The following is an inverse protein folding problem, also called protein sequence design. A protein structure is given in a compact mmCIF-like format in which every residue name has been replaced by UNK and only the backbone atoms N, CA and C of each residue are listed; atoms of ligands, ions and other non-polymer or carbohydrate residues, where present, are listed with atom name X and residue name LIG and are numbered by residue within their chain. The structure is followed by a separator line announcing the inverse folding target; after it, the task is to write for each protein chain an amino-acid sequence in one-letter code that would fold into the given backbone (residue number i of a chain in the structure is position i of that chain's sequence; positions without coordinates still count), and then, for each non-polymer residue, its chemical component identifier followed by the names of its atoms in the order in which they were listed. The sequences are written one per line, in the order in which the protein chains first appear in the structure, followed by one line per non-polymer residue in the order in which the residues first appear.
data_IF_371816792022
#
_entry.id   IF_371816792022
#
_cell.length_a   1.000
_cell.length_b   1.000
_cell.length_c   1.000
_cell.angle_alpha   90.00
_cell.angle_beta   90.00
_cell.angle_gamma   90.00
#
_symmetry.space_group_name_H-M   'P 1'
#
loop_
_entity.id
_entity.type
_entity.pdbx_description
1 polymer ?
#
# COMPACT_ATOMS: atom_id res chain seq x y z
N UNK A 1 -13.59 1.38 10.94
CA UNK A 1 -13.36 1.70 9.36
C UNK A 1 -12.50 3.49 9.32
N UNK A 2 -13.14 4.35 10.22
CA UNK A 2 -13.36 5.66 10.48
C UNK A 2 -11.36 5.95 10.25
N UNK A 3 -10.85 4.78 11.28
CA UNK A 3 -9.30 5.20 11.39
C UNK A 3 -8.52 5.16 9.68
N UNK A 4 -9.08 3.93 9.07
CA UNK A 4 -8.79 3.66 7.81
C UNK A 4 -8.95 5.04 6.55
N UNK A 5 -9.80 6.32 6.49
CA UNK A 5 -10.44 6.72 5.66
C UNK A 5 -9.85 8.08 5.81
N UNK A 6 -9.63 8.57 4.60
CA UNK A 6 -8.65 10.16 4.48
C UNK A 6 -7.69 9.79 3.80
N UNK A 7 -6.47 10.91 3.61
CA UNK A 7 -5.89 11.24 2.91
C UNK A 7 -4.45 10.96 3.71
N UNK A 8 -3.67 10.04 2.99
CA UNK A 8 -2.71 8.93 3.08
C UNK A 8 -1.39 9.53 1.91
N UNK A 9 -0.31 9.89 2.52
CA UNK A 9 0.53 10.23 1.45
C UNK A 9 1.17 8.99 1.37
N UNK A 10 1.77 8.50 -0.19
CA UNK A 10 2.51 7.61 -0.31
C UNK A 10 4.13 8.70 -0.50
N UNK A 11 4.76 8.24 0.61
CA UNK A 11 5.95 8.41 1.27
C UNK A 11 7.26 8.31 0.28
N UNK A 12 8.11 9.95 0.04
CA UNK A 12 8.51 9.81 -1.04
C UNK A 12 10.15 9.27 0.16
N UNK A 13 11.13 8.43 -0.72
CA UNK A 13 12.55 8.52 0.46
C UNK A 13 13.62 9.54 0.26
N UNK A 14 14.14 10.46 0.84
CA UNK A 14 15.07 11.10 0.67
C UNK A 14 16.40 10.45 0.96
N UNK A 15 17.05 10.75 -0.33
CA UNK A 15 18.31 9.88 -0.33
C UNK A 15 19.99 11.20 0.29
N UNK A 16 20.71 10.62 0.41
CA UNK A 16 22.37 11.82 0.84
C UNK A 16 22.81 11.46 -0.90
N UNK A 17 24.20 12.55 -0.89
CA UNK A 17 24.58 12.21 -2.00
C UNK A 17 25.55 10.81 -2.55
N UNK A 18 25.46 9.68 -1.92
CA UNK A 18 25.71 8.90 -1.72
C UNK A 18 24.93 7.92 -1.84
N UNK A 19 23.65 8.16 -2.50
CA UNK A 19 22.59 7.10 -2.68
C UNK A 19 21.87 6.26 -1.97
N UNK A 20 22.14 6.75 -0.05
CA UNK A 20 22.38 6.72 1.00
C UNK A 20 20.52 6.77 1.50
N UNK A 21 19.68 6.08 1.85
CA UNK A 21 18.32 6.62 2.62
C UNK A 21 19.15 7.60 3.77
N UNK A 22 18.38 8.86 3.69
CA UNK A 22 19.02 10.20 4.19
C UNK A 22 17.84 10.10 5.23
N UNK A 23 18.09 9.40 6.93
CA UNK A 23 16.88 9.16 8.13
C UNK A 23 16.89 10.88 8.95
N UNK A 24 17.49 11.74 8.40
CA UNK A 24 17.38 13.02 8.75
C UNK A 24 16.31 13.42 8.28
N UNK A 25 16.46 13.64 7.26
CA UNK A 25 15.51 14.35 5.86
C UNK A 25 14.26 13.51 5.75
N UNK A 26 13.61 12.20 6.14
CA UNK A 26 12.63 11.47 5.66
C UNK A 26 12.10 11.83 7.18
N UNK A 27 12.98 12.44 8.19
CA UNK A 27 11.81 12.42 9.45
C UNK A 27 11.73 14.09 9.25
N UNK A 28 12.13 14.49 8.29
CA UNK A 28 11.67 16.27 8.08
C UNK A 28 10.55 16.14 7.52
N UNK A 29 10.42 15.28 6.29
CA UNK A 29 10.01 15.15 5.50
C UNK A 29 8.18 14.62 5.74
N UNK A 30 8.40 13.27 6.99
CA UNK A 30 7.53 12.97 7.79
C UNK A 30 6.51 13.85 8.32
N UNK A 31 7.59 14.77 9.31
CA UNK A 31 6.73 15.97 10.02
C UNK A 31 6.18 17.22 9.28
N UNK A 32 6.45 17.22 8.13
CA UNK A 32 5.52 18.24 7.38
C UNK A 32 4.43 17.53 7.00
N UNK A 33 4.66 16.55 6.67
CA UNK A 33 3.24 15.76 6.22
C UNK A 33 2.49 16.31 7.01
N UNK A 34 2.66 15.73 8.35
CA UNK A 34 2.26 15.74 9.44
C UNK A 34 1.34 16.86 9.68
N UNK A 35 1.95 18.40 9.62
CA UNK A 35 2.25 19.06 9.69
C UNK A 35 0.55 19.56 8.89
N UNK A 36 0.52 19.19 7.55
CA UNK A 36 -0.23 19.60 6.50
C UNK A 36 -1.59 18.87 6.86
N UNK A 37 -1.58 18.16 8.29
CA UNK A 37 -2.79 17.11 8.36
C UNK A 37 -3.11 15.70 7.78
N UNK A 38 -2.52 15.29 7.44
CA UNK A 38 -2.32 13.90 6.67
C UNK A 38 -2.65 12.78 8.15
N UNK A 39 -3.15 11.90 7.56
CA UNK A 39 -4.01 10.97 8.31
C UNK A 39 -2.48 10.20 8.77
N UNK A 40 -1.69 10.08 7.88
CA UNK A 40 -1.24 8.84 7.93
C UNK A 40 0.06 9.07 6.23
N UNK A 41 0.47 7.21 6.62
CA UNK A 41 1.26 7.51 5.57
C UNK A 41 1.15 5.89 4.58
N UNK A 42 1.57 5.46 3.22
CA UNK A 42 1.72 4.57 2.57
C UNK A 42 3.26 4.67 2.31
N UNK A 43 4.11 4.29 3.13
CA UNK A 43 5.21 3.94 3.25
C UNK A 43 6.18 2.84 2.42
N UNK A 44 7.41 3.18 1.93
CA UNK A 44 7.79 2.09 1.24
C UNK A 44 6.99 1.66 -0.62
N UNK A 45 6.31 2.29 -0.93
CA UNK A 45 5.45 2.34 -2.03
C UNK A 45 5.94 2.56 -3.57
N UNK A 46 5.51 2.87 -4.84
CA UNK A 46 6.18 3.23 -6.10
C UNK A 46 6.87 4.41 -5.86
N UNK A 47 6.15 5.32 -5.29
CA UNK A 47 6.63 6.42 -4.88
C UNK A 47 7.73 6.70 -3.98
N UNK A 48 8.31 5.79 -2.99
CA UNK A 48 9.24 5.64 -2.44
C UNK A 48 10.54 5.36 -2.70
N UNK A 49 10.41 4.61 -4.51
CA UNK A 49 11.51 4.08 -5.11
C UNK A 49 12.11 2.63 -4.71
N UNK A 50 10.88 2.05 -3.97
CA UNK A 50 11.12 0.67 -3.19
C UNK A 50 11.45 -0.68 -3.86
N UNK A 51 11.23 -0.67 -5.23
CA UNK A 51 11.87 -1.46 -6.14
C UNK A 51 13.26 -1.63 -6.75
N UNK A 52 14.12 -0.21 -6.26
CA UNK A 52 15.59 0.38 -6.37
C UNK A 52 16.45 -0.07 -4.77
N UNK A 53 15.49 -0.57 -3.53
CA UNK A 53 16.03 -0.34 -2.35
C UNK A 53 16.33 -2.27 -1.60
N UNK A 54 16.95 -2.15 -1.58
CA UNK A 54 17.23 -3.29 -0.48
C UNK A 54 16.18 -3.86 0.18
N UNK A 55 15.99 -5.18 0.73
CA UNK A 55 15.21 -5.20 1.73
C UNK A 55 16.23 -4.58 3.55
N UNK A 56 16.72 -4.21 3.66
CA UNK A 56 17.59 -3.60 4.73
C UNK A 56 17.03 -1.87 4.64
N UNK A 57 16.93 -1.61 3.48
CA UNK A 57 16.63 0.16 3.14
C UNK A 57 14.89 0.07 3.41
N UNK A 58 14.33 -0.79 3.03
CA UNK A 58 13.21 -0.65 3.36
C UNK A 58 12.68 -0.94 4.83
N UNK A 59 13.22 -2.16 5.54
CA UNK A 59 12.66 -1.75 6.82
C UNK A 59 13.23 -0.48 7.76
N UNK A 60 14.66 0.06 7.57
CA UNK A 60 15.14 1.20 7.82
C UNK A 60 14.33 2.20 7.74
N UNK A 61 13.66 2.44 6.73
CA UNK A 61 13.16 3.85 6.25
C UNK A 61 11.33 3.55 6.89
N UNK A 62 11.05 1.60 7.33
CA UNK A 62 9.69 1.65 8.06
C UNK A 62 10.01 2.37 9.35
N UNK A 63 11.20 2.16 9.49
CA UNK A 63 11.25 2.32 11.48
C UNK A 63 11.79 3.51 11.65
N UNK A 64 12.26 4.27 10.50
CA UNK A 64 12.46 6.05 11.44
C UNK A 64 10.67 6.53 11.20
N UNK A 65 9.99 6.10 9.74
CA UNK A 65 8.64 6.67 9.74
C UNK A 65 7.75 6.66 11.18
N UNK A 66 8.02 5.01 11.28
CA UNK A 66 7.00 4.18 12.66
C UNK A 66 7.94 5.30 14.45
N UNK A 67 8.81 5.57 14.16
CA UNK A 67 9.56 6.07 15.32
C UNK A 67 9.04 7.96 15.15
N UNK A 68 9.09 8.19 14.36
CA UNK A 68 8.63 9.60 14.05
C UNK A 68 7.01 9.88 13.85
N UNK A 69 6.42 8.89 13.80
CA UNK A 69 4.56 9.21 13.61
C UNK A 69 4.41 8.07 14.15
N UNK A 70 4.07 7.77 15.37
CA UNK A 70 4.01 6.81 16.43
C UNK A 70 2.29 6.45 16.26
N UNK A 71 1.76 7.77 16.01
CA UNK A 71 0.56 8.13 16.25
C UNK A 71 -0.48 7.90 15.00
N UNK A 72 -0.11 8.16 13.92
CA UNK A 72 -0.32 8.49 13.02
C UNK A 72 -0.69 6.85 12.59
N UNK A 73 -1.71 6.44 11.01
CA UNK A 73 -2.31 5.30 10.68
C UNK A 73 -0.83 5.24 9.25
N UNK A 74 -0.61 3.70 10.00
CA UNK A 74 0.74 3.54 8.82
C UNK A 74 0.73 1.92 8.02
N UNK A 75 0.43 2.22 6.65
CA UNK A 75 0.21 1.16 5.58
C UNK A 75 1.89 0.85 4.95
N UNK A 76 2.36 -0.59 5.76
CA UNK A 76 3.60 -0.67 4.88
C UNK A 76 3.49 -1.52 3.34
N UNK A 77 3.97 -0.74 2.70
CA UNK A 77 3.86 -1.31 1.30
C UNK A 77 5.39 -2.44 1.48
N UNK A 78 4.92 -3.76 0.94
CA UNK A 78 5.84 -5.26 1.53
C UNK A 78 6.02 -5.54 0.18
N UNK A 79 5.28 -4.93 -0.76
CA UNK A 79 5.33 -6.09 -2.04
C UNK A 79 6.65 -6.11 -2.63
N UNK A 80 6.75 -7.59 -3.38
CA UNK A 80 8.24 -7.80 -4.00
C UNK A 80 7.86 -8.90 -4.78
N UNK A 81 9.11 -9.50 -6.26
CA UNK A 81 8.34 -10.12 -7.03
C UNK A 81 8.98 -11.52 -6.32
N UNK A 82 10.10 -11.28 -5.21
CA UNK A 82 10.35 -12.47 -4.41
C UNK A 82 9.70 -12.48 -2.84
N UNK A 83 9.00 -13.71 -3.29
CA UNK A 83 7.34 -14.15 -1.45
C UNK A 83 8.57 -13.77 -0.31
N UNK A 84 9.58 -14.58 -0.33
CA UNK A 84 10.48 -14.20 0.93
C UNK A 84 10.13 -13.17 1.74
N UNK A 85 11.56 -12.18 0.56
CA UNK A 85 11.19 -10.93 0.90
C UNK A 85 10.01 -10.05 1.17
N UNK A 86 8.87 -10.30 0.95
CA UNK A 86 7.43 -9.68 1.18
C UNK A 86 7.50 -10.41 2.24
N UNK A 87 7.27 -11.36 2.72
CA UNK A 87 7.23 -11.99 4.13
C UNK A 87 7.86 -11.33 5.05
N UNK A 88 9.21 -11.70 4.90
CA UNK A 88 10.30 -11.01 5.77
C UNK A 88 9.93 -9.39 6.31
N UNK A 89 9.10 -8.48 5.33
CA UNK A 89 9.18 -7.20 5.36
C UNK A 89 7.92 -7.24 6.17
N UNK A 90 6.51 -8.22 6.08
CA UNK A 90 5.28 -7.93 6.54
C UNK A 90 5.37 -8.13 8.25
N UNK A 91 6.67 -9.14 8.42
CA UNK A 91 6.80 -9.80 9.75
C UNK A 91 7.36 -8.62 10.60
N UNK A 92 8.44 -7.58 9.76
CA UNK A 92 9.03 -6.87 10.39
C UNK A 92 7.85 -5.27 10.51
N UNK A 93 7.25 -5.46 9.76
CA UNK A 93 5.98 -4.09 9.57
C UNK A 93 5.11 -4.71 11.04
N UNK A 94 4.78 -6.05 11.00
CA UNK A 94 4.17 -6.34 12.72
C UNK A 94 5.04 -6.31 13.40
N UNK A 95 6.11 -6.13 13.80
CA UNK A 95 6.92 -6.69 14.65
C UNK A 95 6.68 -5.24 14.94
N UNK A 96 7.22 -3.98 14.40
CA UNK A 96 7.34 -2.36 14.97
C UNK A 96 6.07 -1.47 15.08
N UNK A 97 5.04 -2.33 15.01
CA UNK A 97 3.88 -1.99 15.06
C UNK A 97 3.29 -0.84 13.81
N UNK A 98 3.31 -1.26 12.66
CA UNK A 98 2.15 -0.62 11.36
C UNK A 98 0.78 -1.19 11.53
N UNK A 99 -0.21 -0.65 10.89
CA UNK A 99 -1.29 -0.96 10.79
C UNK A 99 -2.04 -1.49 10.02
N UNK A 100 -1.27 -1.47 8.74
CA UNK A 100 -2.02 -2.54 7.63
C UNK A 100 -0.85 -2.41 6.64
N UNK A 101 -0.99 -3.87 5.97
CA UNK A 101 0.10 -4.15 4.66
C UNK A 101 -0.23 -3.73 3.83
N UNK A 102 0.37 -3.56 2.69
CA UNK A 102 0.02 -3.29 1.33
C UNK A 102 0.86 -4.11 0.31
N UNK A 103 0.80 -4.83 -0.99
CA UNK A 103 1.29 -5.60 -1.67
C UNK A 103 1.07 -5.33 -3.25
N UNK A 104 1.65 -4.73 -4.21
CA UNK A 104 1.71 -4.35 -5.47
C UNK A 104 1.32 -6.29 -5.86
N UNK A 105 0.54 -6.19 -6.57
CA UNK A 105 0.92 -7.63 -7.60
C UNK A 105 2.47 -8.19 -8.00
N UNK A 106 2.61 -9.76 -7.79
CA UNK A 106 4.28 -9.57 -8.20
C UNK A 106 4.20 -9.68 -9.76
N UNK A 107 5.46 -8.47 -10.55
CA UNK A 107 5.36 -8.22 -11.73
C UNK A 107 6.66 -8.88 -12.04
N UNK A 108 6.97 -8.22 -13.79
CA UNK A 108 7.93 -9.02 -14.26
C UNK A 108 7.69 -10.27 -14.87
N UNK A 109 7.08 -11.37 -14.10
CA UNK A 109 6.94 -12.58 -14.73
C UNK A 109 5.17 -12.28 -14.97
N UNK A 110 4.80 -13.31 -16.12
CA UNK A 110 3.48 -13.50 -16.49
C UNK A 110 2.62 -14.66 -15.11
N UNK A 111 2.79 -14.05 -13.96
CA UNK A 111 1.94 -14.91 -13.08
C UNK A 111 0.34 -15.39 -13.68
N UNK A 112 -0.09 -16.10 -13.58
CA UNK A 112 -1.59 -16.43 -13.63
C UNK A 112 -2.08 -16.19 -12.42
N UNK A 113 -3.58 -15.76 -12.56
CA UNK A 113 -4.36 -15.15 -11.52
C UNK A 113 -3.91 -15.85 -10.41
N UNK A 114 -4.57 -17.55 -10.14
CA UNK A 114 -4.05 -18.33 -8.81
C UNK A 114 -2.87 -18.09 -8.72
N UNK A 115 -1.74 -17.79 -8.89
CA UNK A 115 -0.42 -17.89 -8.28
C UNK A 115 -0.66 -16.45 -7.53
N UNK A 116 -1.01 -15.05 -8.03
CA UNK A 116 -1.37 -14.29 -7.55
C UNK A 116 -2.28 -14.01 -6.33
N UNK A 117 -3.29 -14.67 -6.77
CA UNK A 117 -4.18 -15.02 -5.34
C UNK A 117 -3.07 -15.55 -4.16
N UNK A 118 -2.59 -16.92 -4.61
CA UNK A 118 -1.83 -17.65 -3.60
C UNK A 118 -0.49 -16.69 -2.94
N UNK A 119 0.11 -15.83 -3.57
CA UNK A 119 0.54 -14.53 -2.77
C UNK A 119 0.16 -13.95 -1.72
N UNK A 120 -0.90 -13.38 -2.18
CA UNK A 120 -1.50 -12.27 -1.40
C UNK A 120 -2.13 -13.14 -0.15
N UNK A 121 -2.62 -14.34 -0.03
CA UNK A 121 -3.29 -14.92 0.69
C UNK A 121 -2.30 -15.78 1.57
N UNK A 122 -0.77 -15.74 1.37
CA UNK A 122 0.22 -16.01 1.81
C UNK A 122 0.43 -15.07 3.05
N UNK A 123 0.86 -13.34 2.33
CA UNK A 123 1.24 -12.90 2.95
C UNK A 123 0.40 -11.99 3.88
N UNK A 124 -1.00 -12.25 3.75
CA UNK A 124 -2.18 -12.13 4.27
C UNK A 124 -2.12 -12.91 5.98
N UNK A 125 -2.00 -14.42 5.61
CA UNK A 125 -1.53 -15.09 6.97
C UNK A 125 -0.60 -14.88 7.82
N UNK A 126 0.59 -14.51 6.90
CA UNK A 126 1.93 -14.69 8.19
C UNK A 126 2.12 -12.90 8.83
N UNK A 127 1.18 -11.95 8.13
CA UNK A 127 1.11 -10.41 8.50
C UNK A 127 0.75 -10.23 9.84
N UNK A 128 -0.35 -11.00 10.28
CA UNK A 128 -1.04 -10.78 11.00
C UNK A 128 -1.71 -9.38 11.62
N UNK A 129 -1.65 -8.57 10.24
CA UNK A 129 -1.95 -7.48 9.62
C UNK A 129 -3.14 -7.29 8.69
N UNK A 130 -3.93 -6.19 8.82
CA UNK A 130 -5.01 -6.06 7.88
C UNK A 130 -4.13 -5.68 6.65
N UNK A 131 -4.71 -6.12 5.24
CA UNK A 131 -4.27 -6.28 3.92
C UNK A 131 -4.88 -5.43 3.01
N UNK A 132 -4.44 -4.47 2.25
CA UNK A 132 -4.42 -4.16 1.07
C UNK A 132 -4.02 -4.17 -0.16
N UNK A 133 -4.95 -4.87 -1.04
CA UNK A 133 -4.50 -4.91 -2.32
C UNK A 133 -3.97 -3.83 -3.53
N UNK A 134 -2.58 -3.71 -3.72
CA UNK A 134 -2.27 -2.44 -4.76
C UNK A 134 -2.73 -2.76 -5.64
N UNK A 135 -3.64 -2.31 -6.59
CA UNK A 135 -4.08 -2.67 -7.79
C UNK A 135 -3.59 -1.00 -8.88
N UNK A 136 -2.46 -1.68 -9.44
CA UNK A 136 -1.60 -0.45 -10.20
C UNK A 136 -1.19 -0.97 -12.19
N UNK A 137 -2.06 -1.23 -12.64
CA UNK A 137 -1.93 -2.51 -14.23
C UNK A 137 -1.27 -1.65 -15.15
N UNK A 138 -1.09 -0.25 -15.01
CA UNK A 138 0.08 0.60 -15.93
C UNK A 138 1.46 0.41 -15.49
N UNK A 139 1.77 -0.41 -14.17
CA UNK A 139 3.14 -0.19 -13.80
C UNK A 139 3.10 -1.68 -13.71
N UNK A 140 1.92 -3.03 -13.19
CA UNK A 140 2.45 -4.33 -12.86
C UNK A 140 2.25 -5.25 -14.41
N UNK A 141 1.24 -4.81 -15.11
CA UNK A 141 1.16 -5.32 -16.32
C UNK A 141 -0.25 -6.25 -15.53
N UNK A 142 -0.52 -6.28 -14.45
CA UNK A 142 -1.89 -6.82 -13.48
C UNK A 142 -2.96 -6.79 -13.78
N UNK A 143 -4.28 -6.53 -14.46
CA UNK A 143 -5.26 -6.08 -14.73
C UNK A 143 -6.29 -7.14 -14.17
N UNK A 144 -7.00 -6.91 -12.82
CA UNK A 144 -8.03 -7.43 -12.16
C UNK A 144 -9.26 -6.78 -12.54
N UNK A 145 -10.12 -7.60 -13.05
CA UNK A 145 -11.27 -7.63 -12.96
C UNK A 145 -12.49 -7.40 -11.81
N UNK A 146 -13.56 -7.09 -11.30
CA UNK A 146 -14.39 -7.25 -9.99
C UNK A 146 -14.65 -8.40 -9.86
N UNK A 147 -14.55 -9.84 -10.38
CA UNK A 147 -14.38 -10.70 -9.85
C UNK A 147 -13.27 -11.83 -9.38
N UNK A 148 -12.24 -11.21 -9.67
CA UNK A 148 -11.13 -11.07 -9.56
C UNK A 148 -10.40 -10.49 -8.38
N UNK A 149 -10.98 -9.31 -7.83
CA UNK A 149 -10.49 -8.55 -6.85
C UNK A 149 -11.20 -9.37 -6.01
N UNK A 150 -12.58 -9.72 -5.93
CA UNK A 150 -13.98 -9.81 -5.37
C UNK A 150 -13.19 -11.31 -4.65
N UNK A 151 -12.40 -11.81 -5.16
CA UNK A 151 -11.59 -12.94 -3.97
C UNK A 151 -10.62 -12.68 -3.09
N UNK A 152 -10.78 -11.55 -2.83
CA UNK A 152 -10.12 -11.05 -1.94
C UNK A 152 -11.01 -10.30 -1.27
N UNK A 153 -11.41 -9.07 -1.63
CA UNK A 153 -12.57 -8.65 -0.91
C UNK A 153 -13.56 -9.01 -0.36
N UNK A 154 -13.67 -10.07 -0.43
CA UNK A 154 -14.71 -11.19 0.67
C UNK A 154 -14.06 -11.94 1.60
N UNK A 155 -13.00 -11.63 1.74
CA UNK A 155 -12.40 -12.33 3.27
C UNK A 155 -11.45 -10.69 3.88
N UNK A 156 -11.84 -11.55 5.22
CA UNK A 156 -12.01 -10.36 6.67
C UNK A 156 -10.49 -9.86 7.07
N UNK A 157 -9.45 -10.91 6.23
CA UNK A 157 -8.17 -10.52 6.07
C UNK A 157 -7.63 -8.85 5.42
N UNK A 158 -8.42 -9.17 4.64
CA UNK A 158 -8.08 -7.93 3.57
C UNK A 158 -9.12 -6.25 3.63
N UNK A 159 -8.28 -5.35 4.16
CA UNK A 159 -8.75 -4.30 4.63
C UNK A 159 -9.29 -3.56 3.75
N UNK A 160 -9.48 -3.95 2.06
CA UNK A 160 -9.58 -3.07 1.34
C UNK A 160 -8.51 -3.59 -0.54
N UNK A 161 -8.67 -2.20 -0.84
CA UNK A 161 -8.02 -1.90 -2.45
C UNK A 161 -7.46 -0.71 -2.32
N UNK A 162 -6.05 -0.60 -2.81
CA UNK A 162 -5.56 0.76 -3.47
C UNK A 162 -5.59 0.83 -4.98
N UNK A 163 -7.19 1.87 -5.31
CA UNK A 163 -6.97 1.49 -6.80
C UNK A 163 -6.02 2.55 -7.63
N UNK A 164 -5.25 2.44 -8.53
CA UNK A 164 -4.47 2.90 -9.28
C UNK A 164 -4.67 2.84 -10.58
N UNK A 165 -6.40 3.18 -11.26
CA UNK A 165 -5.76 2.57 -12.41
C UNK A 165 -7.76 3.81 -13.02
N UNK A 166 -7.80 4.16 -14.11
CA UNK A 166 -8.70 5.21 -14.23
C UNK A 166 -10.24 4.25 -14.64
N UNK A 167 -10.09 3.20 -14.69
CA UNK A 167 -11.76 2.50 -14.78
C UNK A 167 -12.54 2.68 -13.66
N UNK A 168 -13.63 3.76 -13.33
CA UNK A 168 -14.02 4.44 -12.49
C UNK A 168 -15.49 3.72 -12.60
N UNK A 169 -15.57 2.25 -13.60
CA UNK A 169 -16.87 1.73 -13.40
C UNK A 169 -16.22 0.27 -12.43
N UNK A 170 -15.13 0.13 -13.15
CA UNK A 170 -14.54 -1.01 -11.40
C UNK A 170 -14.51 -0.46 -10.21
N UNK A 171 -14.41 0.78 -10.06
CA UNK A 171 -13.95 1.79 -8.97
C UNK A 171 -15.51 1.44 -7.98
N UNK A 172 -16.41 2.16 -8.72
CA UNK A 172 -17.51 2.10 -8.39
C UNK A 172 -18.31 0.85 -7.94
N UNK A 173 -17.91 -0.15 -8.71
CA UNK A 173 -18.64 -2.06 -8.32
C UNK A 173 -17.26 -2.31 -7.11
N UNK A 174 -16.59 -2.41 -6.79
CA UNK A 174 -15.86 -2.41 -5.87
C UNK A 174 -16.48 -1.69 -4.68
N UNK A 175 -16.75 -0.64 -4.56
CA UNK A 175 -17.49 0.06 -3.67
C UNK A 175 -18.88 -0.13 -2.94
N UNK A 176 -19.54 -0.80 -4.00
CA UNK A 176 -21.14 -1.29 -4.24
C UNK A 176 -21.44 -2.86 -4.01
N UNK A 177 -20.26 -3.39 -4.35
CA UNK A 177 -20.54 -4.49 -3.80
C UNK A 177 -19.60 -5.28 -2.96
N UNK A 178 -18.70 -3.82 -1.95
CA UNK A 178 -17.84 -4.52 -1.40
C UNK A 178 -17.90 -3.37 0.10
N UNK A 179 -19.49 -3.01 0.37
CA UNK A 179 -19.22 -1.67 1.00
C UNK A 179 -18.24 -1.33 2.82
N UNK A 180 -17.88 -1.90 3.17
CA UNK A 180 -17.26 -2.44 4.37
C UNK A 180 -15.84 -2.57 3.94
N UNK A 181 -15.48 -2.77 2.66
CA UNK A 181 -13.89 -2.12 2.44
C UNK A 181 -14.17 -1.22 1.79
N UNK A 182 -12.29 -0.89 2.23
CA UNK A 182 -11.81 0.90 1.89
C UNK A 182 -11.18 0.40 0.46
N UNK A 183 -11.89 1.54 -0.46
CA UNK A 183 -11.31 1.95 -1.81
C UNK A 183 -10.50 3.69 -1.47
N UNK A 184 -9.15 3.28 -1.72
CA UNK A 184 -8.47 4.15 -1.87
C UNK A 184 -8.03 4.20 -3.16
N UNK A 185 -8.20 5.91 -4.08
CA UNK A 185 -8.45 6.15 -5.05
C UNK A 185 -6.87 6.75 -5.05
N UNK A 186 -5.92 5.99 -6.42
CA UNK A 186 -4.30 6.13 -6.58
C UNK A 186 -3.95 7.16 -7.57
N UNK A 187 -4.92 7.49 -8.92
CA UNK A 187 -4.47 8.84 -9.00
C UNK A 187 -4.71 10.07 -8.76
N UNK A 188 -3.61 10.88 -8.69
CA UNK A 188 -4.50 12.66 -7.44
C UNK A 188 -5.06 12.94 -8.45
N UNK A 189 -4.76 13.13 -9.61
CA UNK A 189 -5.20 14.40 -10.71
C UNK A 189 -6.77 13.71 -11.13
N UNK A 190 -7.12 12.39 -10.69
CA UNK A 190 -8.43 12.11 -10.72
C UNK A 190 -9.08 11.73 -9.48
N UNK A 191 -8.24 12.63 -8.37
CA UNK A 191 -9.32 11.95 -6.69
C UNK A 191 -10.41 12.82 -6.90
N UNK A 192 -11.06 13.64 -7.55
CA UNK A 192 -12.17 14.01 -7.23
C UNK A 192 -13.17 13.32 -7.74
N UNK A 193 -13.16 12.55 -9.16
CA UNK A 193 -13.93 11.75 -9.67
C UNK A 193 -13.75 10.28 -8.80
N UNK A 194 -12.76 9.51 -8.28
CA UNK A 194 -12.96 8.36 -7.35
C UNK A 194 -13.50 8.75 -6.27
N UNK A 195 -13.54 9.80 -5.43
CA UNK A 195 -14.35 10.27 -4.54
C UNK A 195 -16.01 10.26 -4.91
N UNK A 196 -16.54 10.58 -5.94
CA UNK A 196 -17.31 10.73 -6.47
C UNK A 196 -18.04 9.18 -6.97
N UNK A 197 -16.93 8.35 -6.69
CA UNK A 197 -17.38 6.60 -7.56
C UNK A 197 -17.26 6.27 -6.52
N UNK A 198 -17.40 6.88 -4.91
CA UNK A 198 -17.04 5.88 -3.59
C UNK A 198 -15.67 5.66 -2.99
N UNK A 199 -14.67 6.21 -3.06
CA UNK A 199 -13.61 5.68 -2.49
C UNK A 199 -13.46 6.73 -1.18
N UNK A 200 -13.00 6.03 -0.41
CA UNK A 200 -13.27 6.25 1.17
C UNK A 200 -11.90 7.26 1.36
N UNK A 201 -11.37 7.36 0.29
CA UNK A 201 -9.66 8.23 0.77
C UNK A 201 -8.97 8.15 -0.90
N UNK A 202 -7.16 8.23 -0.22
CA UNK A 202 -6.35 8.47 -1.17
C UNK A 202 -5.01 8.39 -0.49
#
# INVERSE_FOLDING_TARGET
MIKYKGIFTALLTPFDKENRVNEKELEKLVRFNLSKGVKGFYVGGSTAEAFLLSTNERKQIMDVVKSTAPDATLIAHIGSINELEATELAIHAKKIGYDVIASVAPFYYKFTFEEIKNYYFRLADTAELPMLVYHIPAFSGVNMNINDMGQFLNDDRFLGIKYTSNDFFTMEQCKSNFPKKVVYNGFDEMFLAGLSMGADGG
#
